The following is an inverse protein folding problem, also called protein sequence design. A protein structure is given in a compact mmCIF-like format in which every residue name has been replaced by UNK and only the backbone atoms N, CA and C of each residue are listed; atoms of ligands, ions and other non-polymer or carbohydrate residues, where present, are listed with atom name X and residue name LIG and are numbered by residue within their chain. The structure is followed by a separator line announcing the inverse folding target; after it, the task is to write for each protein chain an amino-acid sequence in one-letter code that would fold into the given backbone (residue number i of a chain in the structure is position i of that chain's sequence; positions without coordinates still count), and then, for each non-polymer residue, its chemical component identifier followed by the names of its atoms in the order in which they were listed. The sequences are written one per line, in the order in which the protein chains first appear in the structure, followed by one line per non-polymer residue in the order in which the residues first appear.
data_IF_125903993079
#
_entry.id   IF_125903993079
#
_cell.length_a   1.000
_cell.length_b   1.000
_cell.length_c   1.000
_cell.angle_alpha   90.00
_cell.angle_beta   90.00
_cell.angle_gamma   90.00
#
_symmetry.space_group_name_H-M   'P 1'
#
loop_
_entity.id
_entity.type
_entity.pdbx_description
1 polymer ?
#
# COMPACT_ATOMS: atom_id res chain seq x y z
N UNK A 1 18.05 -8.83 -12.38
CA UNK A 1 18.32 -9.55 -10.66
C UNK A 1 17.81 -10.90 -10.17
N UNK A 2 18.99 -10.85 -8.93
CA UNK A 2 18.86 -12.63 -8.67
C UNK A 2 17.36 -13.14 -7.80
N UNK A 3 16.57 -13.42 -8.68
CA UNK A 3 15.44 -13.51 -7.58
C UNK A 3 15.25 -14.98 -6.89
N UNK A 4 15.81 -16.20 -7.99
CA UNK A 4 16.14 -17.27 -6.83
C UNK A 4 17.09 -17.20 -5.80
N UNK A 5 18.44 -16.69 -6.41
CA UNK A 5 19.71 -16.99 -5.88
C UNK A 5 19.48 -15.73 -4.16
N UNK A 6 18.44 -14.68 -4.94
CA UNK A 6 18.39 -13.48 -3.81
C UNK A 6 17.80 -14.48 -2.60
N UNK A 7 16.30 -15.54 -2.87
CA UNK A 7 15.80 -15.81 -1.74
C UNK A 7 16.62 -16.57 -1.07
N UNK A 8 17.46 -17.61 -1.98
CA UNK A 8 18.22 -18.65 -1.42
C UNK A 8 19.20 -18.17 -0.05
N UNK A 9 19.92 -17.08 -0.57
CA UNK A 9 21.24 -16.34 -0.04
C UNK A 9 20.47 -15.44 1.14
N UNK A 10 18.91 -15.45 1.49
CA UNK A 10 18.54 -14.82 2.54
C UNK A 10 17.88 -16.09 3.04
N UNK A 11 17.16 -16.65 3.00
CA UNK A 11 17.23 -18.15 3.77
C UNK A 11 18.55 -19.27 4.51
N UNK A 12 19.52 -18.91 3.84
CA UNK A 12 20.69 -19.48 4.07
C UNK A 12 21.28 -19.09 5.35
N UNK A 13 21.16 -17.42 4.90
CA UNK A 13 21.87 -16.55 6.40
C UNK A 13 23.74 -16.99 6.74
N UNK A 14 24.13 -17.86 5.23
CA UNK A 14 25.59 -18.33 5.29
C UNK A 14 26.42 -17.18 4.96
N UNK A 15 27.15 -16.57 5.93
CA UNK A 15 28.01 -15.20 5.90
C UNK A 15 27.56 -14.28 5.96
N UNK A 16 25.91 -14.20 6.50
CA UNK A 16 25.61 -13.17 6.55
C UNK A 16 26.75 -11.86 8.14
N UNK A 17 26.66 -10.84 7.30
CA UNK A 17 27.66 -9.59 8.32
C UNK A 17 26.89 -8.70 9.30
N UNK A 18 25.18 -9.17 9.13
CA UNK A 18 24.32 -8.20 9.99
C UNK A 18 23.27 -8.32 10.43
N UNK A 19 22.77 -8.83 12.14
CA UNK A 19 21.64 -9.16 12.35
C UNK A 19 20.79 -7.94 12.47
N UNK A 20 19.50 -8.00 11.72
CA UNK A 20 18.12 -6.81 12.45
C UNK A 20 17.19 -7.96 13.10
N UNK A 21 17.01 -7.26 14.44
CA UNK A 21 15.74 -7.48 15.05
C UNK A 21 14.66 -7.00 14.85
N UNK A 22 13.91 -7.26 14.93
CA UNK A 22 12.24 -6.44 15.24
C UNK A 22 11.01 -7.63 16.52
N UNK A 23 11.28 -7.39 17.16
CA UNK A 23 10.33 -7.80 18.56
C UNK A 23 10.89 -9.33 18.67
N UNK A 24 10.21 -10.00 18.53
CA UNK A 24 10.40 -11.96 18.57
C UNK A 24 11.35 -12.22 17.42
N UNK A 25 11.32 -11.88 15.90
CA UNK A 25 11.90 -11.96 14.86
C UNK A 25 13.47 -11.25 14.64
N UNK A 26 14.27 -12.06 13.86
CA UNK A 26 15.46 -11.56 13.27
C UNK A 26 15.85 -11.98 12.57
N UNK A 27 16.57 -11.27 11.53
CA UNK A 27 17.20 -11.75 9.73
C UNK A 27 18.71 -11.36 10.11
N UNK A 28 19.09 -12.61 9.79
CA UNK A 28 20.51 -12.81 8.99
C UNK A 28 20.80 -12.24 7.75
N UNK A 29 21.27 -10.91 7.15
CA UNK A 29 21.24 -10.09 6.10
C UNK A 29 22.66 -10.03 6.01
N UNK A 30 23.11 -9.36 4.83
CA UNK A 30 23.99 -9.08 4.47
C UNK A 30 24.00 -7.58 3.70
N UNK A 31 24.83 -6.66 4.58
CA UNK A 31 25.32 -5.75 4.21
C UNK A 31 25.29 -5.01 2.95
N UNK A 32 26.56 -5.59 1.98
CA UNK A 32 26.50 -5.35 1.00
C UNK A 32 25.22 -5.54 -0.06
N UNK A 33 24.21 -5.88 -0.07
CA UNK A 33 22.87 -5.97 -0.52
C UNK A 33 22.14 -4.74 0.12
N UNK A 34 22.13 -5.30 1.44
CA UNK A 34 20.60 -3.72 2.01
C UNK A 34 20.93 -2.45 1.77
N UNK A 35 22.37 -2.13 2.01
CA UNK A 35 22.79 -0.80 2.19
C UNK A 35 22.77 0.10 0.83
N UNK A 36 23.18 -0.85 -0.39
CA UNK A 36 23.28 0.04 -1.73
C UNK A 36 21.34 0.65 -2.21
N UNK A 37 20.79 -0.70 -1.24
CA UNK A 37 19.26 -0.93 -1.82
C UNK A 37 18.43 0.17 -0.91
N UNK A 38 19.08 0.37 0.45
CA UNK A 38 17.85 1.20 1.50
C UNK A 38 19.21 2.01 2.10
N UNK A 39 19.09 3.09 2.16
CA UNK A 39 19.56 4.57 2.74
C UNK A 39 19.09 4.76 4.28
N UNK A 40 18.62 3.62 4.64
CA UNK A 40 18.23 4.07 6.22
C UNK A 40 18.77 2.51 6.79
N UNK A 41 18.99 1.18 5.99
CA UNK A 41 20.13 0.20 6.38
C UNK A 41 21.38 0.91 6.75
N UNK A 42 21.89 1.84 5.44
CA UNK A 42 23.08 2.74 5.50
C UNK A 42 23.35 3.64 6.73
N UNK A 43 22.48 4.29 6.94
CA UNK A 43 22.46 5.27 7.99
C UNK A 43 22.52 5.03 9.55
N UNK A 44 21.70 3.78 9.80
CA UNK A 44 21.65 3.19 11.01
C UNK A 44 20.44 1.73 11.70
N UNK A 45 20.91 0.78 11.73
CA UNK A 45 19.72 0.03 12.39
C UNK A 45 18.84 -0.06 13.24
N UNK A 46 18.63 1.34 14.14
CA UNK A 46 17.96 1.75 14.83
C UNK A 46 16.55 2.67 14.67
N UNK A 47 15.64 1.51 14.66
CA UNK A 47 14.28 2.20 15.04
C UNK A 47 13.66 0.96 15.79
N UNK A 48 12.37 1.36 16.33
CA UNK A 48 11.44 0.52 16.34
C UNK A 48 10.85 0.04 14.61
N UNK A 49 11.18 -1.66 14.23
CA UNK A 49 10.13 -1.63 13.59
C UNK A 49 8.70 -2.37 14.26
N UNK A 50 7.85 -1.37 13.73
CA UNK A 50 6.25 -1.84 14.20
C UNK A 50 5.67 -3.29 14.07
N UNK A 51 5.94 -3.46 12.63
CA UNK A 51 5.59 -4.81 12.19
C UNK A 51 6.61 -5.92 11.86
N UNK A 52 6.71 -7.04 12.29
CA UNK A 52 7.99 -8.24 11.76
C UNK A 52 7.38 -8.62 10.41
N UNK A 53 5.87 -8.83 9.95
CA UNK A 53 6.14 -9.29 9.14
C UNK A 53 5.93 -8.49 7.51
N UNK A 54 5.48 -7.42 8.11
CA UNK A 54 6.13 -5.92 6.95
C UNK A 54 7.12 -6.26 6.88
N UNK A 55 8.05 -6.05 7.79
CA UNK A 55 9.72 -5.86 8.01
C UNK A 55 9.92 -7.05 6.90
N UNK A 56 9.60 -8.61 6.89
CA UNK A 56 9.74 -9.21 6.39
C UNK A 56 9.63 -9.52 4.83
N UNK A 57 8.38 -8.77 4.23
CA UNK A 57 7.84 -8.23 2.81
C UNK A 57 9.26 -7.08 2.76
N UNK A 58 9.64 -6.10 3.14
CA UNK A 58 10.38 -5.08 2.65
C UNK A 58 11.78 -6.06 2.55
N UNK A 59 12.18 -6.40 3.68
CA UNK A 59 13.50 -7.62 3.24
C UNK A 59 13.40 -8.19 1.80
N UNK A 60 12.50 -9.19 1.97
CA UNK A 60 12.66 -9.97 0.49
C UNK A 60 12.48 -9.36 -0.58
N UNK A 61 11.56 -8.16 -0.55
CA UNK A 61 11.93 -6.97 -1.70
C UNK A 61 13.42 -6.92 -2.27
N UNK A 62 14.15 -6.46 -0.91
CA UNK A 62 15.81 -5.77 -0.87
C UNK A 62 16.44 -7.10 -1.47
N UNK A 63 15.75 -8.27 -1.53
CA UNK A 63 16.76 -9.51 -2.65
C UNK A 63 15.95 -9.75 -3.71
N UNK A 64 15.03 -10.08 -3.50
CA UNK A 64 14.71 -10.57 -4.74
C UNK A 64 13.84 -9.43 -6.01
N UNK A 65 13.11 -8.58 -5.55
CA UNK A 65 12.82 -7.31 -6.26
C UNK A 65 10.99 -8.07 -6.46
N UNK A 66 10.68 -8.85 -5.75
CA UNK A 66 9.86 -9.68 -5.85
C UNK A 66 8.65 -9.55 -4.32
N UNK A 67 7.21 -9.27 -4.40
CA UNK A 67 6.49 -8.80 -3.43
C UNK A 67 5.24 -10.54 -3.33
N UNK A 68 5.93 -11.30 -3.41
CA UNK A 68 5.40 -12.78 -4.02
C UNK A 68 5.13 -13.18 -3.07
N UNK A 69 3.85 -13.23 -2.31
CA UNK A 69 3.20 -13.49 -1.01
C UNK A 69 2.25 -14.99 -2.03
N UNK A 70 2.39 -16.33 -1.84
CA UNK A 70 1.84 -17.49 -2.62
C UNK A 70 0.65 -16.99 -3.22
N UNK A 71 0.82 -17.07 -4.57
CA UNK A 71 -0.11 -16.39 -5.74
C UNK A 71 -1.84 -16.90 -5.49
N UNK A 72 -2.05 -17.53 -4.17
CA UNK A 72 -3.36 -18.34 -3.79
C UNK A 72 -4.44 -17.11 -3.17
N UNK A 73 -3.28 -16.14 -2.38
CA UNK A 73 -5.01 -14.98 -1.74
C UNK A 73 -4.14 -14.04 -2.06
N UNK A 74 -5.40 -12.97 -2.86
CA UNK A 74 -5.53 -11.45 -2.79
C UNK A 74 -4.79 -10.35 -1.66
N UNK A 75 -3.29 -9.80 -1.51
CA UNK A 75 -3.20 -9.53 -0.85
C UNK A 75 -4.06 -8.18 -0.31
N UNK A 76 -4.23 -8.04 0.98
CA UNK A 76 -5.53 -7.00 1.28
C UNK A 76 -4.80 -5.57 0.88
N UNK A 77 -5.66 -4.47 0.52
CA UNK A 77 -5.00 -3.58 0.52
C UNK A 77 -4.68 -2.11 1.69
N UNK A 78 -5.00 -2.78 2.71
CA UNK A 78 -4.81 -2.38 3.91
C UNK A 78 -3.42 -2.94 4.13
N UNK A 79 -2.57 -3.84 3.57
CA UNK A 79 -1.66 -4.74 4.06
C UNK A 79 -0.61 -3.54 2.87
N UNK A 80 -0.92 -3.34 2.12
CA UNK A 80 -0.19 -2.45 0.95
C UNK A 80 0.24 -1.22 1.27
N UNK A 81 -0.92 -0.34 2.26
CA UNK A 81 -0.89 0.67 2.59
C UNK A 81 0.35 1.07 3.84
N UNK A 82 -0.10 -0.30 4.99
CA UNK A 82 1.01 0.17 5.66
C UNK A 82 2.35 -0.52 5.24
N UNK A 83 2.82 -1.30 4.31
CA UNK A 83 3.82 -1.93 2.98
C UNK A 83 4.41 -0.57 3.00
N UNK A 84 3.53 0.11 2.51
CA UNK A 84 3.89 1.60 1.83
C UNK A 84 4.88 2.51 3.24
N UNK A 85 3.85 3.03 4.19
CA UNK A 85 4.28 3.11 4.80
C UNK A 85 5.92 3.28 5.86
N UNK A 86 5.80 1.93 5.50
CA UNK A 86 7.29 1.26 6.27
C UNK A 86 8.23 1.41 4.85
N UNK A 87 7.73 1.13 3.90
CA UNK A 87 8.81 1.49 2.98
C UNK A 87 9.19 3.15 2.38
N UNK A 88 8.19 3.71 2.63
CA UNK A 88 8.54 5.23 3.10
C UNK A 88 9.68 5.48 4.51
N UNK A 89 9.33 4.73 5.22
CA UNK A 89 10.08 5.02 6.80
C UNK A 89 11.53 4.32 6.23
N UNK A 90 11.31 3.49 6.15
CA UNK A 90 13.31 2.91 5.25
C UNK A 90 13.79 3.68 4.20
N UNK A 91 12.82 4.32 3.61
CA UNK A 91 13.15 5.43 2.15
C UNK A 91 13.76 3.92 0.80
N UNK A 92 12.65 3.27 0.80
CA UNK A 92 12.82 1.95 0.04
C UNK A 92 11.75 2.62 -1.58
N UNK A 93 12.31 3.27 -2.42
CA UNK A 93 11.68 4.53 -3.59
C UNK A 93 10.82 2.80 -4.51
N UNK A 94 11.74 2.06 -5.09
CA UNK A 94 11.47 1.08 -5.51
C UNK A 94 10.51 0.28 -4.97
N UNK A 95 10.10 0.33 -3.84
CA UNK A 95 9.14 -0.63 -2.86
C UNK A 95 7.96 0.61 -3.17
N UNK A 96 8.46 1.30 -2.91
CA UNK A 96 6.70 2.21 -2.74
C UNK A 96 6.24 2.83 -4.11
N UNK A 97 7.23 2.80 -5.40
CA UNK A 97 7.10 2.78 -6.78
C UNK A 97 5.70 1.81 -7.12
N UNK A 98 6.94 0.00 -6.76
CA UNK A 98 5.33 -0.71 -7.21
C UNK A 98 4.12 -1.01 -6.10
N UNK A 99 4.38 -0.75 -5.03
CA UNK A 99 2.87 -0.51 -3.91
C UNK A 99 2.30 0.07 -4.69
N UNK A 100 2.06 1.57 -5.01
CA UNK A 100 1.67 2.59 -5.64
C UNK A 100 1.18 2.08 -7.08
N UNK A 101 1.82 1.47 -8.00
CA UNK A 101 1.43 0.98 -9.20
C UNK A 101 0.25 -0.67 -9.17
N UNK A 102 0.49 -1.05 -7.79
CA UNK A 102 -0.66 -2.64 -7.67
C UNK A 102 -1.67 -1.52 -6.78
N UNK A 103 -1.76 -1.04 -6.37
CA UNK A 103 -2.97 0.19 -5.61
C UNK A 103 -3.61 0.57 -6.80
N UNK A 104 -3.01 1.59 -7.93
CA UNK A 104 -3.60 1.48 -8.91
C UNK A 104 -4.56 0.45 -9.73
N UNK A 105 -3.46 -0.60 -10.28
CA UNK A 105 -4.36 -1.81 -10.53
C UNK A 105 -5.38 -2.44 -9.94
N UNK A 106 -5.54 -2.70 -8.53
CA UNK A 106 -6.50 -2.61 -8.09
C UNK A 106 -8.16 -1.79 -8.20
N UNK A 107 -7.53 -0.24 -7.79
CA UNK A 107 -8.97 1.06 -7.82
C UNK A 107 -9.35 0.47 -9.17
N UNK A 108 -8.76 0.79 -10.61
CA UNK A 108 -8.88 1.30 -11.62
C UNK A 108 -10.27 0.30 -12.02
N UNK A 109 -9.54 -1.48 -12.41
CA UNK A 109 -10.61 -2.06 -12.99
C UNK A 109 -12.12 -1.88 -11.85
N UNK A 110 -11.80 -2.01 -10.74
CA UNK A 110 -12.49 -1.92 -9.88
C UNK A 110 -13.94 -0.77 -9.73
N UNK A 111 -13.27 0.56 -9.84
CA UNK A 111 -14.15 1.73 -10.41
C UNK A 111 -15.12 1.36 -11.53
N UNK A 112 -14.54 0.89 -13.24
CA UNK A 112 -15.11 0.21 -13.99
C UNK A 112 -16.08 -0.61 -13.77
N UNK A 113 -15.72 -1.71 -12.68
CA UNK A 113 -17.26 -2.68 -12.34
C UNK A 113 -18.03 -1.85 -11.53
N UNK A 114 -17.66 -0.96 -10.61
CA UNK A 114 -18.78 -0.38 -10.09
C UNK A 114 -19.65 0.36 -11.05
N UNK A 115 -19.13 1.01 -11.81
CA UNK A 115 -20.07 1.55 -13.08
C UNK A 115 -20.93 0.53 -13.41
N UNK A 116 -20.34 -0.32 -14.34
CA UNK A 116 -21.44 -1.64 -14.98
C UNK A 116 -22.25 -2.18 -13.95
N UNK A 117 -21.99 -2.42 -12.83
CA UNK A 117 -22.83 -2.96 -11.66
C UNK A 117 -24.37 -2.51 -11.36
N UNK A 118 -23.96 -1.23 -10.89
CA UNK A 118 -24.84 -0.18 -10.66
C UNK A 118 -26.28 -0.03 -11.84
N UNK A 119 -25.37 0.38 -12.94
CA UNK A 119 -26.59 0.31 -14.24
C UNK A 119 -27.28 -0.79 -14.55
N UNK A 120 -27.05 -1.98 -13.24
CA UNK A 120 -27.93 -3.51 -13.48
C UNK A 120 -28.87 -3.70 -12.19
N UNK A 121 -28.45 -3.15 -11.49
CA UNK A 121 -29.56 -2.73 -10.12
C UNK A 121 -29.45 -4.25 -9.73
N UNK A 122 -29.39 -4.84 -8.36
CA UNK A 122 -29.37 -6.21 -7.33
C UNK A 122 -28.16 -6.68 -7.44
N UNK A 123 -27.63 -7.07 -6.94
CA UNK A 123 -26.60 -8.31 -6.66
C UNK A 123 -25.26 -7.77 -5.71
N UNK A 124 -25.10 -8.00 -4.41
CA UNK A 124 -24.34 -8.14 -3.67
C UNK A 124 -23.60 -6.80 -2.90
N UNK A 125 -23.90 -5.76 -1.82
CA UNK A 125 -23.85 -5.15 -1.70
C UNK A 125 -22.46 -5.24 -0.58
N UNK A 126 -22.34 -6.57 -0.11
CA UNK A 126 -20.83 -6.94 0.19
C UNK A 126 -19.57 -6.39 -0.30
N UNK A 127 -19.40 -6.81 -1.03
CA UNK A 127 -18.07 -6.58 -1.90
C UNK A 127 -18.22 -5.29 -2.28
N UNK A 128 -18.96 -4.28 -2.52
CA UNK A 128 -18.87 -2.52 -2.07
C UNK A 128 -18.31 -1.65 -1.28
N UNK A 129 -19.36 -2.66 -0.46
CA UNK A 129 -18.66 -2.51 1.10
C UNK A 129 -17.32 -2.25 1.19
N UNK A 130 -16.62 -3.97 1.18
CA UNK A 130 -15.07 -4.01 1.00
C UNK A 130 -14.37 -2.80 0.30
N UNK A 131 -15.14 -1.98 -0.61
CA UNK A 131 -14.16 -1.78 -1.63
C UNK A 131 -14.01 -0.32 -1.01
N UNK A 132 -15.44 0.30 -0.48
CA UNK A 132 -15.47 1.17 0.23
C UNK A 132 -14.79 1.09 1.34
N UNK A 133 -14.32 0.40 2.18
CA UNK A 133 -13.70 0.52 3.55
C UNK A 133 -12.02 0.01 3.06
N UNK A 134 -11.40 -0.49 1.70
CA UNK A 134 -10.16 -0.37 1.25
C UNK A 134 -9.88 1.08 1.10
N UNK A 135 -10.52 2.00 0.24
CA UNK A 135 -10.33 3.18 -0.48
C UNK A 135 -10.60 4.39 0.75
N UNK A 136 -10.87 3.80 1.83
CA UNK A 136 -11.30 5.12 3.22
C UNK A 136 -10.09 4.41 4.32
N UNK A 137 -9.30 3.54 4.31
CA UNK A 137 -7.95 2.82 4.90
C UNK A 137 -7.02 3.85 3.89
N UNK A 138 -6.96 3.28 2.66
CA UNK A 138 -6.34 4.37 1.83
C UNK A 138 -6.07 5.68 2.48
N UNK A 139 -7.71 6.70 1.89
CA UNK A 139 -7.78 7.88 2.13
C UNK A 139 -7.20 8.21 3.83
N UNK A 140 -7.03 7.57 5.27
CA UNK A 140 -6.91 7.88 6.32
C UNK A 140 -5.85 8.03 6.55
N UNK A 141 -4.80 6.65 5.65
CA UNK A 141 -3.44 6.91 5.96
C UNK A 141 -2.78 7.83 4.98
N UNK A 142 -3.23 8.35 3.83
CA UNK A 142 -2.78 9.29 3.03
C UNK A 142 -2.88 10.85 3.40
N UNK A 143 -4.13 11.26 4.01
CA UNK A 143 -4.03 12.49 4.88
C UNK A 143 -3.76 12.83 6.32
N UNK A 144 -3.11 11.64 6.89
CA UNK A 144 -2.82 11.37 8.06
C UNK A 144 -1.06 12.49 8.32
N UNK A 145 -0.07 12.13 7.08
CA UNK A 145 0.60 12.22 6.89
C UNK A 145 0.72 13.51 4.94
N UNK A 146 1.49 14.46 5.35
CA UNK A 146 1.81 15.53 4.39
C UNK A 146 3.09 15.24 3.28
N UNK A 147 4.47 14.34 2.83
CA UNK A 147 5.20 14.13 2.54
C UNK A 147 4.32 13.91 1.00
N UNK A 148 5.36 13.85 0.02
CA UNK A 148 5.12 14.16 -1.48
C UNK A 148 5.09 12.23 -1.76
N UNK A 149 4.87 11.50 -1.57
CA UNK A 149 4.67 10.24 -1.75
C UNK A 149 2.74 9.76 -1.32
N UNK A 150 2.66 10.57 -0.41
CA UNK A 150 1.29 10.03 0.63
C UNK A 150 0.31 11.26 -0.30
N UNK A 151 0.86 11.99 -0.99
CA UNK A 151 -0.01 12.70 -1.98
C UNK A 151 -0.69 12.03 -3.37
N UNK A 152 0.22 11.30 -3.94
CA UNK A 152 0.28 9.80 -4.28
C UNK A 152 -1.18 9.37 -4.49
N UNK A 153 -0.83 8.89 -3.09
CA UNK A 153 -1.78 7.93 -2.37
C UNK A 153 -3.55 8.53 -2.54
N UNK A 154 -3.08 9.82 -2.15
CA UNK A 154 -4.28 10.80 -2.13
C UNK A 154 -5.01 11.27 -3.35
N UNK A 155 -4.33 10.90 -4.23
CA UNK A 155 -4.81 10.94 -5.73
C UNK A 155 -5.61 9.60 -6.24
N UNK A 156 -4.21 8.68 -5.65
CA UNK A 156 -5.04 7.57 -6.15
C UNK A 156 -7.00 7.47 -5.72
N UNK A 157 -7.13 7.55 -4.26
CA UNK A 157 -8.12 7.76 -3.64
C UNK A 157 -8.99 8.58 -4.39
N UNK A 158 -9.17 9.68 -5.06
CA UNK A 158 -9.34 10.83 -5.21
C UNK A 158 -10.25 10.22 -6.93
N UNK A 159 -9.18 9.50 -7.46
CA UNK A 159 -9.15 9.30 -8.87
C UNK A 159 -10.16 7.77 -8.75
N UNK A 160 -10.32 7.20 -7.79
CA UNK A 160 -10.85 6.14 -7.90
C UNK A 160 -12.66 6.71 -7.44
N UNK A 161 -12.85 7.87 -6.88
CA UNK A 161 -14.18 7.98 -7.02
C UNK A 161 -14.67 8.62 -7.53
N UNK A 162 -13.59 9.80 -8.47
CA UNK A 162 -14.14 10.40 -10.10
C UNK A 162 -14.16 9.41 -10.77
N UNK A 163 -13.29 8.00 -10.96
CA UNK A 163 -13.30 7.01 -12.03
C UNK A 163 -15.02 6.28 -11.66
N UNK A 164 -15.58 6.39 -10.35
CA UNK A 164 -17.04 5.89 -9.75
C UNK A 164 -18.49 6.92 -10.77
N UNK A 165 -17.71 8.16 -11.45
CA UNK A 165 -18.60 8.86 -11.54
C UNK A 165 -19.31 9.42 -10.24
N UNK A 166 -18.69 9.62 -8.98
CA UNK A 166 -19.27 10.10 -7.74
C UNK A 166 -20.28 9.01 -7.36
N UNK A 167 -20.80 8.09 -8.24
CA UNK A 167 -21.44 6.95 -7.69
C UNK A 167 -21.23 6.83 -6.24
N UNK A 168 -19.92 6.69 -5.89
CA UNK A 168 -20.14 6.29 -4.48
C UNK A 168 -19.92 6.70 -3.67
N UNK A 169 -20.03 8.43 -3.80
CA UNK A 169 -20.36 9.41 -2.68
C UNK A 169 -22.25 9.25 -2.59
N UNK A 170 -23.08 8.82 -3.45
CA UNK A 170 -24.26 8.55 -2.65
C UNK A 170 -24.66 7.85 -2.64
N UNK A 171 -23.70 6.59 -1.28
CA UNK A 171 -23.95 5.56 -0.88
C UNK A 171 -23.72 5.63 1.08
N UNK A 172 -25.12 5.33 1.25
CA UNK A 172 -24.77 5.83 2.93
C UNK A 172 -23.75 5.57 3.87
N UNK A 173 -23.32 4.19 3.08
CA UNK A 173 -22.16 3.66 4.04
C UNK A 173 -20.63 4.35 3.98
N UNK A 174 -20.24 4.61 2.74
CA UNK A 174 -19.53 5.44 2.27
C UNK A 174 -19.43 7.02 3.05
N UNK A 175 -21.05 7.25 3.06
CA UNK A 175 -20.95 9.19 3.37
C UNK A 175 -20.39 9.05 4.85
N UNK A 176 -20.89 7.83 5.34
CA UNK A 176 -20.80 7.41 6.89
C UNK A 176 -19.37 7.03 7.16
N UNK A 177 -18.47 6.91 6.48
CA UNK A 177 -16.93 7.13 6.79
C UNK A 177 -16.03 8.15 5.72
N UNK A 178 -16.83 9.42 4.62
CA UNK A 178 -16.51 10.59 4.50
C UNK A 178 -16.18 11.23 5.65
N UNK A 179 -16.94 11.32 7.03
CA UNK A 179 -17.01 12.12 8.00
C UNK A 179 -15.66 12.23 8.80
N UNK A 180 -15.32 11.08 8.85
CA UNK A 180 -13.78 10.90 9.86
C UNK A 180 -12.60 10.61 8.70
N UNK A 181 -12.39 11.29 7.45
CA UNK A 181 -12.29 11.70 6.81
C UNK A 181 -11.72 13.46 6.53
N UNK A 182 -12.44 14.06 7.01
CA UNK A 182 -13.12 15.47 6.70
C UNK A 182 -11.92 16.57 5.63
N UNK A 183 -10.61 16.23 5.47
CA UNK A 183 -10.12 16.73 4.23
C UNK A 183 -9.94 15.74 2.89
N UNK A 184 -10.43 14.66 3.19
CA UNK A 184 -10.61 13.85 1.89
C UNK A 184 -12.23 14.15 1.34
N UNK A 185 -13.11 14.24 2.34
CA UNK A 185 -14.24 15.18 1.92
C UNK A 185 -14.50 16.41 1.11
N UNK A 186 -13.46 17.24 1.71
CA UNK A 186 -13.18 18.43 1.16
C UNK A 186 -12.46 18.73 -0.32
N UNK A 187 -11.46 17.74 -0.05
CA UNK A 187 -11.23 17.64 -1.89
C UNK A 187 -11.71 16.84 -2.75
N UNK A 188 -12.74 15.98 -2.05
CA UNK A 188 -13.97 15.57 -3.06
C UNK A 188 -15.08 16.04 -3.39
N UNK A 189 -15.11 17.26 -2.82
CA UNK A 189 -16.46 18.24 -2.97
C UNK A 189 -15.72 19.56 -3.67
N UNK A 190 -14.48 19.86 -3.53
CA UNK A 190 -13.51 20.66 -4.97
C UNK A 190 -13.94 20.33 -6.15
N UNK A 191 -13.56 18.72 -6.08
CA UNK A 191 -13.15 18.02 -7.47
C UNK A 191 -14.95 17.39 -7.95
N UNK A 192 -15.96 17.60 -7.06
CA UNK A 192 -17.22 17.52 -8.11
C UNK A 192 -17.58 19.40 -8.32
N UNK A 193 -17.09 20.02 -7.56
CA UNK A 193 -17.55 21.33 -8.21
C UNK A 193 -16.83 22.06 -9.04
N UNK A 194 -15.95 21.23 -9.82
CA UNK A 194 -14.98 21.27 -10.76
C UNK A 194 -14.98 20.84 -12.18
N UNK A 195 -15.49 19.93 -12.51
CA UNK A 195 -16.17 19.07 -13.20
C UNK A 195 -17.82 19.09 -13.87
N UNK A 196 -18.15 20.24 -13.04
CA UNK A 196 -19.73 20.95 -13.63
C UNK A 196 -19.13 21.88 -14.59
#
# INVERSE_FOLDING_TARGET
MLSDSGADILRSGLLADVTVKCQDRHWELYKGIICPRCVFFLKGLTGPFANPDLLDLAIRWLYTGTMDCNDCDPFPVAKFVDLFVLADYLNIESLKTEILLRLRRTFEPSATRFQAKRAKVTGNGTAEKSLADDLFYVARVAYTNHSAPFTVLRQIALNFVANTRYLAACDSHFMSQAKDVPLFAADLFKLLMTND
#
